data_IF_605341467757
#
_entry.id   IF_605341467757
#
_cell.length_a   1.000
_cell.length_b   1.000
_cell.length_c   1.000
_cell.angle_alpha   90.00
_cell.angle_beta   90.00
_cell.angle_gamma   90.00
#
_symmetry.space_group_name_H-M   'P 1'
#
loop_
_entity.id
_entity.type
_entity.pdbx_description
1 polymer ?
#
# COMPACT_ATOMS: atom_id res chain seq x y z
N UNK A 1 -9.05 -25.63 -0.06
CA UNK A 1 -8.19 -25.74 1.03
C UNK A 1 -9.40 -24.99 1.98
N UNK A 2 -9.70 -25.98 3.25
CA UNK A 2 -10.55 -24.79 4.33
C UNK A 2 -10.14 -25.17 4.94
N UNK A 3 -10.12 -24.04 6.10
CA UNK A 3 -9.08 -23.36 7.12
C UNK A 3 -8.22 -25.07 8.23
N UNK A 4 -7.64 -24.91 9.18
CA UNK A 4 -7.05 -26.02 9.66
C UNK A 4 -8.09 -25.84 10.93
N UNK A 5 -9.03 -26.72 11.30
CA UNK A 5 -9.60 -26.60 12.57
C UNK A 5 -8.64 -26.59 13.69
N UNK A 6 -9.43 -25.73 14.63
CA UNK A 6 -8.95 -24.92 15.92
C UNK A 6 -7.05 -24.64 15.95
N UNK A 7 -6.75 -24.02 14.97
CA UNK A 7 -5.76 -23.55 14.88
C UNK A 7 -5.58 -22.15 14.11
N UNK A 8 -5.29 -21.05 15.00
CA UNK A 8 -4.93 -19.53 14.38
C UNK A 8 -4.97 -19.68 13.08
N UNK A 9 -5.82 -19.05 12.05
CA UNK A 9 -5.71 -19.61 10.62
C UNK A 9 -4.59 -17.90 10.54
N UNK A 10 -4.34 -17.21 11.10
CA UNK A 10 -3.51 -16.05 10.31
C UNK A 10 -2.04 -16.49 10.85
N UNK A 11 -1.63 -17.50 11.52
CA UNK A 11 -0.43 -17.75 11.52
C UNK A 11 0.05 -18.76 10.61
N UNK A 12 -0.96 -19.04 9.79
CA UNK A 12 -0.29 -20.47 8.94
C UNK A 12 -0.68 -20.51 7.08
N UNK A 13 -2.17 -19.66 6.91
CA UNK A 13 -2.62 -19.06 5.78
C UNK A 13 -2.25 -17.94 5.79
N UNK A 14 -1.59 -17.92 4.42
CA UNK A 14 -1.39 -16.75 3.60
C UNK A 14 -1.43 -17.32 1.68
N UNK A 15 -1.90 -18.04 1.25
CA UNK A 15 -3.06 -17.88 0.24
C UNK A 15 -4.42 -18.15 0.69
N UNK A 16 -4.75 -16.98 0.56
CA UNK A 16 -6.77 -16.65 0.39
C UNK A 16 -7.19 -16.71 -0.50
N UNK A 17 -8.26 -18.06 -0.65
CA UNK A 17 -9.41 -17.96 -1.71
C UNK A 17 -10.74 -17.34 -1.09
N UNK A 18 -11.56 -17.74 -1.86
CA UNK A 18 -12.65 -17.20 -1.48
C UNK A 18 -12.97 -18.73 -0.13
N UNK A 19 -12.86 -19.34 -0.65
CA UNK A 19 -13.68 -20.58 0.04
C UNK A 19 -12.92 -20.43 1.73
N UNK A 20 -11.76 -20.55 1.86
CA UNK A 20 -11.11 -19.53 3.60
C UNK A 20 -11.12 -18.76 4.06
N UNK A 21 -11.80 -17.88 3.05
CA UNK A 21 -12.07 -16.18 3.57
C UNK A 21 -13.51 -16.09 3.70
N UNK A 22 -14.24 -16.91 3.76
CA UNK A 22 -15.68 -17.34 3.79
C UNK A 22 -16.24 -17.25 5.45
N UNK A 23 -14.87 -17.96 6.16
CA UNK A 23 -15.25 -18.24 7.50
C UNK A 23 -14.55 -16.94 8.22
N UNK A 24 -14.04 -15.96 7.38
CA UNK A 24 -13.09 -14.86 8.74
C UNK A 24 -14.10 -13.13 8.35
N UNK A 25 -14.25 -12.96 9.76
CA UNK A 25 -14.70 -11.70 9.41
C UNK A 25 -13.66 -10.82 9.52
N UNK A 26 -14.23 -9.86 8.63
CA UNK A 26 -13.52 -8.22 8.83
C UNK A 26 -13.90 -7.14 9.76
N UNK A 27 -13.35 -6.78 10.72
CA UNK A 27 -13.48 -6.12 11.62
C UNK A 27 -13.31 -4.34 11.37
N UNK A 28 -13.59 -3.51 11.15
CA UNK A 28 -13.11 -2.10 11.54
C UNK A 28 -12.84 -1.28 12.82
N UNK A 29 -11.72 -1.03 12.88
CA UNK A 29 -11.99 0.12 14.43
C UNK A 29 -13.03 1.05 13.81
N UNK A 30 -13.18 1.77 14.95
CA UNK A 30 -13.82 3.04 14.68
C UNK A 30 -13.13 4.47 14.11
N UNK A 31 -13.32 5.18 12.83
CA UNK A 31 -12.67 5.87 12.45
C UNK A 31 -12.25 7.12 13.31
N UNK A 32 -11.30 7.31 13.48
CA UNK A 32 -10.62 8.27 14.28
C UNK A 32 -10.16 9.85 13.55
N UNK A 33 -10.00 11.18 13.59
CA UNK A 33 -9.40 11.96 13.34
C UNK A 33 -7.56 11.89 13.78
N UNK A 34 -6.82 12.09 13.18
CA UNK A 34 -5.25 11.62 13.07
C UNK A 34 -4.29 12.80 12.73
N UNK A 35 -4.90 14.16 12.31
CA UNK A 35 -4.31 15.02 12.17
C UNK A 35 -3.40 15.62 13.33
N UNK A 36 -2.23 15.69 13.39
CA UNK A 36 -1.28 15.98 13.98
C UNK A 36 -1.29 17.53 14.35
N UNK A 37 -0.45 17.93 15.16
CA UNK A 37 -0.79 19.37 15.33
C UNK A 37 0.75 20.50 14.69
N UNK A 38 1.65 19.28 14.27
CA UNK A 38 2.27 19.72 13.16
C UNK A 38 2.09 19.93 11.44
N UNK A 39 1.03 19.05 11.22
CA UNK A 39 0.38 19.26 10.49
C UNK A 39 -0.35 20.26 10.72
N UNK A 40 -1.56 20.56 11.91
CA UNK A 40 -2.61 21.79 11.87
C UNK A 40 -1.75 22.98 11.95
N UNK A 41 -0.16 23.23 11.84
CA UNK A 41 0.47 24.27 11.66
C UNK A 41 1.29 24.79 10.73
N UNK A 42 1.00 23.23 9.90
CA UNK A 42 2.13 23.32 8.63
C UNK A 42 1.34 23.58 7.45
N UNK A 43 -0.11 22.90 7.19
CA UNK A 43 -0.81 22.64 6.44
C UNK A 43 -2.55 22.75 7.61
N UNK A 44 -3.02 23.37 7.85
CA UNK A 44 -3.92 24.39 8.52
C UNK A 44 -5.42 23.78 7.89
N UNK A 45 -5.65 23.43 6.69
CA UNK A 45 -6.88 22.81 5.97
C UNK A 45 -6.52 21.40 5.98
N UNK A 46 -5.55 20.55 5.87
CA UNK A 46 -5.75 18.92 6.11
C UNK A 46 -6.18 18.58 7.15
N UNK A 47 -6.78 17.55 6.89
CA UNK A 47 -7.62 16.57 8.07
C UNK A 47 -7.34 15.39 7.72
N UNK A 48 -7.01 14.57 8.62
CA UNK A 48 -6.65 12.81 8.44
C UNK A 48 -7.01 11.76 9.00
N UNK A 49 -7.84 11.29 8.69
CA UNK A 49 -9.04 10.05 9.71
C UNK A 49 -8.14 8.82 9.26
N UNK A 50 -8.21 7.87 10.03
CA UNK A 50 -7.88 6.31 10.30
C UNK A 50 -8.61 5.52 10.93
N UNK A 51 -8.66 4.32 10.47
CA UNK A 51 -9.07 3.41 11.57
C UNK A 51 -8.30 1.73 10.41
N UNK A 52 -7.81 1.19 11.47
CA UNK A 52 -7.05 -0.24 11.48
C UNK A 52 -8.36 -1.70 11.04
N UNK A 53 -7.72 -2.30 10.16
CA UNK A 53 -8.81 -3.31 10.04
C UNK A 53 -8.04 -4.63 10.75
N UNK A 54 -8.98 -5.28 11.14
CA UNK A 54 -8.86 -6.42 12.12
C UNK A 54 -9.86 -8.16 11.26
N UNK A 55 -8.85 -8.83 11.56
CA UNK A 55 -9.29 -10.48 10.66
C UNK A 55 -9.64 -11.00 11.72
N UNK A 56 -10.76 -11.76 12.09
CA UNK A 56 -11.69 -12.37 12.89
C UNK A 56 -11.98 -13.94 12.16
N UNK A 57 -11.73 -15.23 13.14
CA UNK A 57 -12.04 -16.29 12.59
C UNK A 57 -11.91 -17.33 13.41
N UNK A 58 -13.32 -17.68 14.23
CA UNK A 58 -13.84 -18.57 15.34
C UNK A 58 -13.32 -17.50 17.14
N UNK A 59 -12.36 -17.91 17.37
CA UNK A 59 -11.91 -17.20 18.51
C UNK A 59 -10.42 -16.61 18.41
N UNK A 60 -10.47 -16.85 17.08
CA UNK A 60 -8.99 -16.22 16.77
C UNK A 60 -9.12 -14.57 16.05
N UNK A 61 -8.56 -13.70 16.64
CA UNK A 61 -8.44 -12.24 16.04
C UNK A 61 -7.11 -11.88 15.82
N UNK A 62 -6.82 -10.99 14.50
CA UNK A 62 -5.23 -10.56 14.04
C UNK A 62 -5.87 -9.60 13.54
N UNK A 63 -4.74 -8.71 13.78
CA UNK A 63 -4.60 -7.19 12.96
C UNK A 63 -3.55 -7.68 11.84
N UNK A 64 -2.70 -8.40 11.47
CA UNK A 64 -2.04 -8.78 10.66
C UNK A 64 -2.60 -10.03 9.44
N UNK A 65 -2.55 -10.30 8.20
CA UNK A 65 -2.98 -11.09 7.59
C UNK A 65 -1.76 -11.79 6.70
N UNK A 66 -1.51 -12.21 6.76
CA UNK A 66 -0.43 -13.34 5.77
C UNK A 66 -0.71 -13.21 3.95
N UNK A 67 0.13 -12.70 3.42
CA UNK A 67 0.21 -12.53 2.06
C UNK A 67 1.22 -13.36 1.38
N UNK A 68 1.17 -14.42 1.06
CA UNK A 68 2.00 -15.48 0.29
C UNK A 68 2.25 -15.32 -0.84
N UNK A 69 3.57 -15.59 -1.41
CA UNK A 69 3.91 -15.84 -3.13
C UNK A 69 3.35 -14.57 -3.89
N UNK A 70 3.79 -13.29 -3.07
CA UNK A 70 3.42 -11.77 -3.47
C UNK A 70 4.53 -11.16 -4.61
N UNK A 71 4.17 -11.39 -6.14
CA UNK A 71 5.12 -10.56 -7.26
C UNK A 71 5.55 -9.45 -6.79
N UNK A 72 6.96 -8.79 -6.57
CA UNK A 72 7.46 -7.26 -6.63
C UNK A 72 8.47 -6.93 -7.49
N UNK A 73 8.03 -6.02 -8.16
CA UNK A 73 8.17 -6.07 -9.84
C UNK A 73 9.75 -4.94 -9.44
N UNK A 74 10.50 -4.67 -10.05
CA UNK A 74 11.84 -3.80 -9.84
C UNK A 74 10.97 -2.89 -10.17
N UNK A 75 11.43 -1.28 -10.07
CA UNK A 75 10.73 -0.14 -10.45
C UNK A 75 12.05 1.00 -10.00
N UNK A 76 12.46 1.64 -10.98
CA UNK A 76 13.72 2.43 -11.28
C UNK A 76 12.61 3.59 -10.25
N UNK A 77 12.84 4.00 -8.78
CA UNK A 77 12.00 5.17 -7.82
C UNK A 77 13.06 4.76 -6.90
N UNK A 78 13.01 6.68 -6.55
CA UNK A 78 13.34 6.76 -4.81
C UNK A 78 13.00 6.32 -3.79
N UNK A 79 13.49 5.77 -2.75
CA UNK A 79 13.21 4.90 -1.54
C UNK A 79 12.47 3.82 -2.13
N UNK A 80 12.13 2.80 -3.36
CA UNK A 80 11.87 1.76 -3.54
C UNK A 80 12.82 0.78 -2.63
N UNK A 81 12.04 -0.39 -2.16
CA UNK A 81 13.01 -1.29 -1.39
C UNK A 81 13.22 -1.20 -0.06
N UNK A 82 13.24 -0.08 0.21
CA UNK A 82 13.51 0.80 1.47
C UNK A 82 12.12 1.06 2.18
N UNK A 83 11.52 2.25 1.67
CA UNK A 83 10.30 2.59 2.29
C UNK A 83 8.97 2.65 2.29
N UNK A 84 9.00 1.73 0.98
CA UNK A 84 7.86 1.25 0.35
C UNK A 84 8.24 0.30 -0.68
N UNK A 85 7.36 -0.59 -1.49
CA UNK A 85 7.45 -1.65 -2.32
C UNK A 85 5.47 -1.44 -3.16
N UNK A 86 5.80 -1.92 -4.34
CA UNK A 86 4.72 -2.44 -5.07
C UNK A 86 4.64 -4.03 -4.83
N UNK A 87 3.58 -4.60 -4.50
CA UNK A 87 3.23 -5.75 -4.43
C UNK A 87 1.72 -6.15 -4.87
N UNK A 88 1.57 -7.22 -5.94
CA UNK A 88 0.80 -7.86 -6.13
C UNK A 88 0.33 -8.67 -4.96
N UNK A 89 -1.38 -8.46 -4.70
CA UNK A 89 -1.94 -8.89 -3.81
C UNK A 89 -3.00 -9.87 -3.68
N UNK A 90 -3.75 -10.74 -3.28
CA UNK A 90 -4.60 -11.90 -3.32
C UNK A 90 -6.19 -10.62 -3.37
N UNK A 91 -6.65 -10.22 -4.41
CA UNK A 91 -7.74 -9.27 -4.36
C UNK A 91 -8.73 -9.54 -3.59
N UNK A 92 -9.12 -11.02 -3.68
CA UNK A 92 -10.20 -11.61 -2.67
C UNK A 92 -10.49 -10.96 -0.90
N UNK A 93 -9.27 -10.50 -1.02
CA UNK A 93 -9.11 -10.04 0.88
C UNK A 93 -9.46 -8.65 0.38
N UNK A 94 -9.09 -7.98 -0.27
CA UNK A 94 -9.38 -6.43 -0.46
C UNK A 94 -11.22 -6.38 -0.98
N UNK A 95 -11.46 -7.54 -1.47
CA UNK A 95 -12.78 -7.39 -1.80
C UNK A 95 -13.27 -7.80 -0.61
N UNK A 96 -13.47 -8.70 0.19
CA UNK A 96 -13.51 -8.45 1.46
C UNK A 96 -13.58 -7.64 2.43
N UNK A 97 -12.44 -6.74 2.27
CA UNK A 97 -12.74 -5.45 3.25
C UNK A 97 -13.96 -4.37 3.06
N UNK A 98 -13.75 -4.23 1.72
CA UNK A 98 -15.04 -3.36 1.06
C UNK A 98 -15.78 -4.45 1.25
N UNK A 99 -16.66 -5.35 1.18
CA UNK A 99 -17.62 -5.77 1.57
C UNK A 99 -17.67 -5.29 2.84
N UNK A 100 -17.15 -5.64 3.97
CA UNK A 100 -17.42 -5.10 5.16
C UNK A 100 -17.26 -3.79 5.65
N UNK A 101 -16.83 -3.14 4.93
CA UNK A 101 -16.52 -1.39 4.90
C UNK A 101 -17.79 -0.86 4.77
N UNK A 102 -18.70 -1.42 3.53
CA UNK A 102 -19.96 -0.43 2.94
C UNK A 102 -20.79 -1.24 4.18
N UNK A 103 -20.82 -2.36 5.25
CA UNK A 103 -21.78 -2.34 5.69
C UNK A 103 -21.32 -1.76 7.29
N UNK A 104 -20.68 -0.71 7.59
CA UNK A 104 -20.34 0.32 8.32
C UNK A 104 -20.28 1.46 7.73
N UNK A 105 -21.02 1.90 6.48
CA UNK A 105 -20.92 3.21 5.66
C UNK A 105 -19.64 4.02 5.60
N UNK A 106 -18.83 3.12 5.37
CA UNK A 106 -17.22 3.55 4.76
C UNK A 106 -17.06 2.88 3.29
N UNK A 107 -16.88 4.00 2.59
CA UNK A 107 -16.60 3.99 0.98
C UNK A 107 -15.03 3.81 0.62
N UNK A 108 -14.68 2.55 0.06
CA UNK A 108 -13.29 2.47 0.57
C UNK A 108 -12.85 1.92 -1.34
N UNK A 109 -12.12 2.60 -1.71
CA UNK A 109 -11.26 2.70 -2.62
C UNK A 109 -10.21 1.45 -2.84
N UNK A 110 -10.30 0.25 -3.81
CA UNK A 110 -9.22 0.05 -3.39
C UNK A 110 -8.07 0.05 -4.70
N UNK A 111 -7.87 0.83 -5.41
CA UNK A 111 -7.51 1.08 -6.38
C UNK A 111 -6.39 2.13 -6.01
N UNK A 112 -5.14 1.26 -6.08
CA UNK A 112 -3.53 2.38 -5.46
C UNK A 112 -3.50 3.51 -6.84
N UNK A 113 -2.99 4.63 -6.39
CA UNK A 113 -3.12 5.98 -7.01
C UNK A 113 -1.67 5.32 -8.21
N UNK A 114 -0.44 4.97 -7.41
CA UNK A 114 0.66 5.06 -8.04
C UNK A 114 0.86 3.27 -8.76
N UNK A 115 -0.52 2.18 -8.84
CA UNK A 115 0.24 1.16 -9.68
C UNK A 115 -1.63 0.71 -9.79
N UNK A 116 -1.93 0.76 -11.12
CA UNK A 116 -3.34 0.13 -11.76
C UNK A 116 -3.02 -0.94 -11.52
N UNK A 117 -4.55 -1.51 -10.88
CA UNK A 117 -5.26 -2.80 -10.68
C UNK A 117 -5.94 -2.92 -12.22
N UNK A 118 -5.45 -4.39 -12.37
CA UNK A 118 -6.58 -4.59 -13.42
C UNK A 118 -7.69 -6.19 -12.62
N UNK A 119 -8.45 -6.63 -13.61
CA UNK A 119 -9.45 -7.35 -13.18
C UNK A 119 -8.54 -8.49 -12.47
N UNK A 120 -7.19 -9.03 -12.46
CA UNK A 120 -6.80 -10.15 -12.17
C UNK A 120 -6.00 -10.13 -11.05
N UNK A 121 -5.55 -8.86 -11.37
CA UNK A 121 -4.18 -8.26 -10.72
C UNK A 121 -4.36 -7.13 -9.85
N UNK A 122 -4.18 -7.09 -8.41
CA UNK A 122 -4.31 -6.72 -7.17
C UNK A 122 -3.00 -5.78 -6.97
N UNK A 123 -2.32 -4.45 -7.31
CA UNK A 123 -1.42 -4.11 -7.06
C UNK A 123 -1.71 -2.99 -5.49
N UNK A 124 -0.37 -3.16 -4.92
CA UNK A 124 -1.04 -2.09 -3.89
C UNK A 124 0.94 -1.77 -3.43
N UNK A 125 1.07 -0.37 -3.11
CA UNK A 125 1.93 0.18 -2.74
C UNK A 125 2.09 -0.50 -0.91
N UNK A 126 2.96 -1.57 -0.52
CA UNK A 126 2.85 -1.47 1.12
C UNK A 126 4.16 -0.46 1.11
N UNK A 127 3.66 0.06 2.31
CA UNK A 127 4.60 1.04 3.21
C UNK A 127 5.42 0.64 4.20
N UNK A 128 6.30 1.11 4.50
CA UNK A 128 7.19 0.69 5.73
C UNK A 128 7.75 -0.44 6.21
N UNK A 129 8.66 -0.77 4.93
CA UNK A 129 9.46 -1.81 4.42
C UNK A 129 10.61 -2.00 5.19
N UNK A 130 11.16 -1.32 5.55
CA UNK A 130 12.39 -0.70 6.28
C UNK A 130 12.79 -1.39 7.31
N UNK A 131 13.89 -2.29 7.54
CA UNK A 131 14.56 -3.26 8.26
C UNK A 131 13.52 -4.28 8.80
N UNK A 132 12.55 -4.40 8.04
CA UNK A 132 11.02 -5.58 7.62
C UNK A 132 10.91 -6.33 6.88
N UNK A 133 11.83 -6.26 6.07
CA UNK A 133 11.90 -7.44 5.00
C UNK A 133 13.27 -8.01 5.07
N UNK A 134 13.61 -9.46 5.17
CA UNK A 134 14.42 -10.55 4.92
C UNK A 134 14.60 -11.83 4.56
N UNK A 135 15.19 -12.49 5.22
CA UNK A 135 15.35 -13.93 4.98
C UNK A 135 15.16 -14.77 6.22
N UNK A 136 14.40 -15.94 6.26
CA UNK A 136 14.27 -16.80 7.51
C UNK A 136 15.08 -17.66 6.78
N UNK A 137 15.58 -17.95 7.92
CA UNK A 137 17.05 -19.29 8.31
C UNK A 137 15.96 -20.31 8.37
N UNK A 138 16.91 -21.85 8.24
CA UNK A 138 16.56 -23.09 8.63
C UNK A 138 15.80 -23.27 9.78
N UNK A 139 16.64 -22.26 10.85
CA UNK A 139 16.40 -22.19 12.44
C UNK A 139 15.07 -21.28 12.44
N UNK A 140 14.32 -20.49 11.71
CA UNK A 140 13.44 -19.92 11.94
C UNK A 140 13.27 -18.31 12.33
N UNK A 141 15.09 -17.90 12.35
CA UNK A 141 15.29 -16.38 13.10
C UNK A 141 15.17 -15.49 11.69
N UNK A 142 14.74 -14.74 11.91
CA UNK A 142 15.01 -13.93 11.13
C UNK A 142 15.73 -12.51 10.71
N UNK A 143 16.44 -12.72 9.59
CA UNK A 143 17.78 -11.90 9.30
C UNK A 143 17.54 -10.95 8.18
N UNK A 144 16.99 -9.29 8.85
CA UNK A 144 16.81 -7.95 7.23
C UNK A 144 17.70 -8.19 6.80
N UNK A 145 17.20 -7.75 5.38
CA UNK A 145 17.85 -7.67 4.16
C UNK A 145 17.37 -6.22 3.59
N UNK A 146 18.70 -5.65 2.86
CA UNK A 146 18.28 -4.03 1.99
C UNK A 146 17.80 -4.77 0.72
N UNK A 147 16.33 -4.91 0.82
CA UNK A 147 15.56 -5.02 -0.83
C UNK A 147 15.91 -4.25 -1.79
N UNK A 148 16.16 -2.41 -1.48
CA UNK A 148 16.77 -1.83 -2.60
C UNK A 148 18.04 -2.10 -2.90
N UNK A 149 18.66 -2.23 -2.24
CA UNK A 149 20.41 -2.95 -2.61
C UNK A 149 20.36 -4.23 -3.36
N UNK A 150 19.59 -5.21 -3.08
CA UNK A 150 18.85 -6.05 -3.93
C UNK A 150 18.47 -5.87 -5.24
N UNK A 151 17.20 -4.65 -5.76
CA UNK A 151 17.07 -4.05 -6.61
C UNK A 151 17.97 -4.13 -7.75
N UNK A 152 19.31 -2.89 -7.19
CA UNK A 152 19.97 -2.30 -7.54
C UNK A 152 20.98 -2.92 -8.42
N UNK A 153 21.10 -4.24 -7.94
CA UNK A 153 21.92 -5.20 -8.28
C UNK A 153 21.44 -5.74 -9.20
N UNK A 154 20.23 -6.64 -9.21
CA UNK A 154 19.47 -7.15 -10.21
C UNK A 154 18.72 -7.34 -11.32
N UNK A 155 18.43 -5.75 -11.17
CA UNK A 155 17.46 -5.24 -11.76
C UNK A 155 16.09 -6.17 -12.04
N UNK A 156 15.48 -7.32 -11.16
CA UNK A 156 14.70 -7.85 -11.51
C UNK A 156 13.71 -8.08 -10.41
N UNK A 157 12.95 -8.69 -10.78
CA UNK A 157 11.31 -8.95 -9.25
C UNK A 157 12.12 -9.58 -8.28
N UNK A 158 11.39 -9.81 -7.28
CA UNK A 158 11.56 -10.69 -6.53
C UNK A 158 10.05 -11.03 -5.80
N UNK A 159 10.20 -12.60 -5.38
CA UNK A 159 8.99 -13.10 -4.48
C UNK A 159 9.15 -12.84 -3.56
N UNK A 160 7.73 -12.01 -2.15
CA UNK A 160 7.69 -12.23 -1.19
C UNK A 160 6.66 -12.95 -0.41
N UNK A 161 7.01 -13.30 0.72
CA UNK A 161 5.82 -13.58 1.58
C UNK A 161 5.17 -12.24 2.52
N UNK A 162 4.42 -12.15 2.51
CA UNK A 162 4.12 -10.23 3.27
C UNK A 162 3.25 -10.18 4.64
N UNK A 163 2.97 -10.26 6.04
CA UNK A 163 2.64 -10.26 6.42
C UNK A 163 2.48 -8.65 6.39
N UNK A 164 0.74 -8.20 6.41
CA UNK A 164 0.64 -6.89 6.22
C UNK A 164 -0.56 -6.37 7.22
N UNK A 165 -0.37 -5.20 7.69
CA UNK A 165 -1.13 -4.96 8.37
C UNK A 165 -2.36 -3.62 7.59
N UNK A 166 -3.35 -3.97 7.61
CA UNK A 166 -4.14 -2.39 6.65
C UNK A 166 -5.18 -1.63 7.54
N UNK A 167 -5.24 -0.77 7.04
CA UNK A 167 -6.00 0.60 7.68
C UNK A 167 -6.56 1.50 6.37
N UNK A 168 -8.04 1.87 6.68
CA UNK A 168 -8.75 2.81 5.66
C UNK A 168 -8.14 4.23 5.85
N UNK A 169 -7.69 4.98 5.25
CA UNK A 169 -7.74 6.51 5.41
C UNK A 169 -8.17 7.44 4.46
N UNK A 170 -9.04 8.32 5.10
CA UNK A 170 -8.90 9.59 4.45
C UNK A 170 -8.12 10.70 4.87
N UNK A 171 -8.01 11.75 3.85
CA UNK A 171 -7.54 13.11 3.87
C UNK A 171 -8.49 13.96 3.32
N UNK A 172 -8.71 15.32 3.65
CA UNK A 172 -9.30 16.32 3.22
C UNK A 172 -8.50 17.67 3.61
N UNK A 173 -8.34 18.29 1.90
CA UNK A 173 -7.91 19.33 2.22
C UNK A 173 -8.48 20.83 2.28
N UNK A 174 -9.45 20.74 2.55
CA UNK A 174 -10.16 22.19 2.70
C UNK A 174 -10.81 22.26 3.81
N UNK A 175 -10.53 21.71 5.37
CA UNK A 175 -10.61 21.63 6.41
C UNK A 175 -12.05 21.31 6.45
N UNK A 176 -12.75 20.62 6.30
CA UNK A 176 -14.27 19.62 5.81
C UNK A 176 -14.18 19.15 7.17
N UNK A 177 -15.13 18.48 7.66
CA UNK A 177 -15.30 17.25 8.35
C UNK A 177 -15.42 16.11 7.63
N UNK A 178 -15.19 14.66 8.13
CA UNK A 178 -15.53 13.55 7.06
C UNK A 178 -17.04 13.81 7.12
N UNK A 179 -17.93 13.36 5.87
CA UNK A 179 -19.43 13.40 5.16
C UNK A 179 -19.47 12.07 4.55
N UNK A 180 -20.59 11.19 5.11
CA UNK A 180 -20.96 9.98 4.66
C UNK A 180 -20.43 9.14 3.38
N UNK A 181 -20.34 10.08 2.27
CA UNK A 181 -19.86 9.92 0.72
C UNK A 181 -18.18 10.18 0.82
N UNK A 182 -17.48 10.15 1.98
CA UNK A 182 -15.96 10.15 1.64
C UNK A 182 -15.54 8.83 1.62
N UNK A 183 -14.56 8.65 0.31
CA UNK A 183 -13.76 7.47 -0.07
C UNK A 183 -12.52 7.39 0.72
N UNK A 184 -12.52 6.44 1.67
CA UNK A 184 -11.68 6.18 1.97
C UNK A 184 -10.49 5.10 1.21
N UNK A 185 -8.86 5.86 1.02
CA UNK A 185 -8.13 4.62 0.54
C UNK A 185 -7.76 3.55 1.75
N UNK A 186 -7.49 2.10 1.16
CA UNK A 186 -6.68 1.66 1.99
C UNK A 186 -5.23 1.58 1.70
N UNK A 187 -5.21 1.09 2.96
CA UNK A 187 -3.66 1.56 2.72
C UNK A 187 -2.89 0.10 3.69
N UNK A 188 -2.17 -0.04 3.33
CA UNK A 188 -0.81 -1.46 3.31
C UNK A 188 0.26 -1.02 4.64
N UNK A 189 0.55 -1.44 5.30
CA UNK A 189 2.11 -1.46 5.90
C UNK A 189 2.22 -2.79 6.22
N UNK A 190 3.65 -2.96 5.88
CA UNK A 190 4.51 -4.05 6.34
C UNK A 190 4.85 -4.52 7.44
N UNK A 191 4.06 -5.27 8.08
CA UNK A 191 4.80 -6.40 9.38
C UNK A 191 5.76 -6.62 9.09
N UNK A 192 6.10 -7.46 7.99
CA UNK A 192 7.09 -8.47 7.70
C UNK A 192 7.39 -9.04 6.62
N UNK A 193 8.30 -8.97 6.13
CA UNK A 193 8.58 -9.71 4.39
C UNK A 193 9.36 -10.76 4.12
N UNK A 194 9.01 -11.44 4.04
CA UNK A 194 10.47 -12.74 3.80
C UNK A 194 11.06 -12.93 2.56
N UNK A 195 11.91 -13.03 1.71
CA UNK A 195 12.68 -13.01 0.80
C UNK A 195 12.26 -15.28 0.85
N UNK A 196 11.35 -15.14 -0.55
CA UNK A 196 11.21 -16.32 -1.06
C UNK A 196 12.17 -16.91 -2.03
N UNK A 197 12.04 -15.81 -3.79
CA UNK A 197 12.96 -16.00 -4.30
C UNK A 197 13.92 -14.55 -4.61
N UNK A 198 15.06 -14.21 -5.85
CA UNK A 198 15.45 -13.02 -6.34
C UNK A 198 15.13 -13.54 -7.65
N UNK A 199 15.70 -12.43 -8.46
CA UNK A 199 15.65 -12.51 -9.81
C UNK A 199 14.64 -12.99 -10.53
N UNK A 200 13.21 -12.65 -10.41
CA UNK A 200 12.31 -13.43 -10.98
C UNK A 200 11.63 -12.08 -11.93
N UNK A 201 11.20 -12.35 -13.05
CA UNK A 201 10.95 -11.71 -14.33
C UNK A 201 9.56 -11.46 -13.67
N UNK A 202 9.00 -10.31 -13.22
CA UNK A 202 7.85 -9.37 -13.00
C UNK A 202 7.77 -8.34 -13.37
N UNK A 203 6.71 -8.09 -14.34
CA UNK A 203 5.92 -6.82 -15.04
C UNK A 203 5.94 -6.30 -13.96
N UNK A 204 6.41 -4.78 -13.95
CA UNK A 204 5.63 -3.33 -13.54
C UNK A 204 4.91 -3.69 -13.48
N UNK A 205 3.30 -2.92 -12.65
CA UNK A 205 2.24 -2.96 -13.18
C UNK A 205 2.43 -1.11 -13.63
N UNK A 206 1.73 -0.79 -14.90
CA UNK A 206 1.75 0.65 -15.48
C UNK A 206 1.50 1.55 -14.34
N UNK A 207 3.01 1.90 -13.83
CA UNK A 207 2.88 3.42 -13.32
C UNK A 207 2.73 4.53 -13.92
N UNK A 208 1.78 5.37 -13.69
CA UNK A 208 1.39 6.60 -14.49
C UNK A 208 2.39 7.68 -13.12
N UNK A 209 3.73 7.75 -13.82
CA UNK A 209 4.72 8.62 -13.07
C UNK A 209 4.17 9.98 -13.01
N UNK A 210 3.86 10.66 -12.18
CA UNK A 210 4.32 11.84 -12.31
C UNK A 210 5.46 12.50 -12.63
N UNK A 211 5.96 12.61 -14.14
CA UNK A 211 7.47 13.12 -14.35
C UNK A 211 7.72 14.04 -13.18
N UNK A 212 8.99 13.64 -12.26
CA UNK A 212 9.31 14.71 -11.65
C UNK A 212 10.02 16.09 -12.20
N UNK A 213 9.44 17.42 -12.38
CA UNK A 213 9.92 17.91 -12.63
C UNK A 213 11.25 18.82 -12.10
N UNK A 214 12.37 18.77 -12.78
CA UNK A 214 13.25 19.31 -11.65
C UNK A 214 13.47 20.60 -11.66
N UNK A 215 13.57 21.20 -10.33
CA UNK A 215 13.75 22.71 -9.98
C UNK A 215 14.35 23.63 -11.35
N UNK A 216 13.26 24.88 -11.53
CA UNK A 216 13.92 25.60 -12.41
C UNK A 216 15.03 26.30 -12.16
N UNK A 217 16.35 26.20 -12.86
CA UNK A 217 17.38 27.11 -12.76
C UNK A 217 17.19 28.39 -12.99
N UNK A 218 18.39 29.30 -12.71
CA UNK A 218 18.49 31.08 -12.83
C UNK A 218 18.83 30.77 -14.75
N UNK A 219 19.05 29.72 -15.41
CA UNK A 219 19.14 29.34 -17.02
C UNK A 219 17.87 29.35 -17.84
N UNK A 220 16.89 28.59 -16.88
CA UNK A 220 15.64 28.23 -16.99
C UNK A 220 14.56 29.88 -17.49
N UNK A 221 15.02 30.78 -16.76
CA UNK A 221 14.24 32.18 -16.94
C UNK A 221 14.29 32.86 -18.18
N UNK A 222 12.93 32.37 -18.66
CA UNK A 222 12.64 32.82 -19.77
C UNK A 222 12.91 34.84 -20.46
N UNK A 223 13.86 35.15 -21.51
CA UNK A 223 13.16 36.15 -21.43
C UNK A 223 12.25 37.14 -21.77
N UNK A 224 12.66 38.89 -20.68
CA UNK A 224 11.48 39.43 -20.95
C UNK A 224 10.66 39.64 -22.27
N UNK A 225 11.20 39.74 -23.51
CA UNK A 225 10.87 39.65 -24.79
C UNK A 225 10.08 38.61 -25.67
N UNK A 226 10.06 37.25 -24.82
CA UNK A 226 9.54 36.46 -25.00
C UNK A 226 8.75 36.23 -23.93
N UNK A 227 8.51 36.20 -22.91
CA UNK A 227 7.09 36.90 -21.94
C UNK A 227 6.06 37.64 -22.53
N UNK A 228 6.30 38.81 -22.93
CA UNK A 228 5.90 39.81 -23.77
C UNK A 228 5.07 39.54 -24.89
N UNK A 229 6.17 38.59 -25.83
CA UNK A 229 5.66 37.58 -27.35
C UNK A 229 4.44 36.78 -26.51
N UNK A 230 4.96 36.02 -25.75
CA UNK A 230 3.76 34.60 -25.50
C UNK A 230 2.65 35.25 -25.28
N UNK A 231 2.23 36.33 -24.00
CA UNK A 231 1.40 37.23 -23.70
C UNK A 231 0.74 37.92 -24.63
N UNK A 232 1.31 38.85 -25.57
CA UNK A 232 0.06 38.92 -26.75
C UNK A 232 -0.11 38.28 -27.49
N UNK A 233 0.40 36.79 -27.74
CA UNK A 233 -0.54 35.58 -28.07
C UNK A 233 -2.07 35.08 -27.33
N UNK A 234 -2.42 35.37 -26.41
CA UNK A 234 -2.66 34.91 -25.46
C UNK A 234 -3.99 35.71 -25.34
N UNK A 235 -4.13 37.12 -25.83
CA UNK A 235 -5.07 38.50 -25.94
C UNK A 235 -6.18 37.98 -26.77
#
# INVERSE_FOLDING_TARGET
MSLPGGKNPFNSVGKWNLDNLKNVAVEIDEVKETTSDFTRRKNPKNRYWKAFIKFKSGPHESKVIKMYDCDIPYVKSTNYGTDYILARLQKVVGEKIVEEALKHNIVVNLQDKRAASDENNWWMTINNTSGRIGVVDSSANFEPQDLGAIFAKTEDGVKLNLDLVFSVRLTKTDNSDRASKDVFNLVADCSRGSIKAIRQEIEAPSVEASIPQQPASKADIAGQELIDAINGLLV
#
